data_IF_639794088166
#
_entry.id   IF_639794088166
#
_cell.length_a   1.000
_cell.length_b   1.000
_cell.length_c   1.000
_cell.angle_alpha   90.00
_cell.angle_beta   90.00
_cell.angle_gamma   90.00
#
_symmetry.space_group_name_H-M   'P 1'
#
loop_
_entity.id
_entity.type
_entity.pdbx_description
1 polymer ?
#
# COMPACT_ATOMS: atom_id res chain seq x y z
N UNK A 1 -19.24 -12.80 19.74
CA UNK A 1 -19.24 -13.99 19.98
C UNK A 1 -19.83 -13.87 18.64
N UNK A 2 -19.74 -15.00 17.94
CA UNK A 2 -20.13 -15.03 16.37
C UNK A 2 -21.70 -15.48 16.71
N UNK A 3 -22.80 -15.90 17.62
CA UNK A 3 -23.56 -15.25 17.49
C UNK A 3 -24.23 -14.21 17.16
N UNK A 4 -23.92 -13.52 18.05
CA UNK A 4 -24.00 -11.68 17.87
C UNK A 4 -23.62 -11.27 16.13
N UNK A 5 -22.31 -11.73 15.99
CA UNK A 5 -22.30 -11.08 14.54
C UNK A 5 -23.32 -12.19 13.28
N UNK A 6 -23.96 -12.83 13.50
CA UNK A 6 -25.00 -13.22 12.91
C UNK A 6 -25.95 -12.90 13.08
N UNK A 7 -26.31 -12.31 14.35
CA UNK A 7 -27.78 -11.31 14.73
C UNK A 7 -27.63 -10.17 13.71
N UNK A 8 -26.31 -9.42 14.15
CA UNK A 8 -26.29 -8.01 13.02
C UNK A 8 -26.08 -8.15 11.80
N UNK A 9 -25.64 -8.98 11.24
CA UNK A 9 -25.56 -9.46 9.71
C UNK A 9 -26.94 -9.84 9.14
N UNK A 10 -28.00 -10.78 9.94
CA UNK A 10 -29.11 -10.27 9.79
C UNK A 10 -30.12 -9.27 9.98
N UNK A 11 -29.73 -8.85 10.75
CA UNK A 11 -30.33 -7.10 10.88
C UNK A 11 -30.06 -6.25 9.81
N UNK A 12 -28.97 -6.42 9.52
CA UNK A 12 -28.55 -5.76 7.92
C UNK A 12 -28.86 -5.73 6.77
N UNK A 13 -28.87 -7.16 6.82
CA UNK A 13 -29.64 -7.79 5.49
C UNK A 13 -31.14 -7.25 5.53
N UNK A 14 -32.05 -7.77 6.44
CA UNK A 14 -33.31 -6.94 6.62
C UNK A 14 -33.55 -5.45 6.30
N UNK A 15 -32.69 -4.74 7.16
CA UNK A 15 -32.76 -3.20 6.53
C UNK A 15 -32.53 -2.91 5.12
N UNK A 16 -31.21 -3.43 4.83
CA UNK A 16 -31.19 -3.22 3.34
C UNK A 16 -32.46 -3.95 2.50
N UNK A 17 -32.56 -4.71 2.49
CA UNK A 17 -33.77 -5.28 1.78
C UNK A 17 -35.68 -4.81 2.13
N UNK A 18 -35.55 -3.74 2.95
CA UNK A 18 -36.51 -3.64 3.49
C UNK A 18 -36.33 -1.94 3.49
N UNK A 19 -35.61 -0.99 3.36
CA UNK A 19 -35.58 0.25 3.56
C UNK A 19 -34.92 0.78 2.26
N UNK A 20 -33.96 0.06 1.39
CA UNK A 20 -32.78 0.57 0.71
C UNK A 20 -33.79 -0.45 -1.08
N UNK A 21 -34.29 -1.48 -0.43
CA UNK A 21 -35.24 -2.02 -1.61
C UNK A 21 -33.59 -2.96 -2.20
N UNK A 22 -32.57 -3.66 -1.78
CA UNK A 22 -31.48 -3.68 -1.83
C UNK A 22 -31.24 -5.41 -1.25
N UNK A 23 -30.68 -5.99 -2.28
CA UNK A 23 -30.32 -7.44 -1.80
C UNK A 23 -28.86 -8.02 -2.12
N UNK A 24 -28.41 -8.10 -0.96
CA UNK A 24 -27.21 -9.32 -0.38
C UNK A 24 -26.55 -10.11 -1.45
N UNK A 25 -25.65 -9.73 -2.24
CA UNK A 25 -25.32 -10.79 -2.95
C UNK A 25 -24.22 -11.92 -1.59
N UNK A 26 -25.05 -12.93 -1.65
CA UNK A 26 -24.58 -14.10 -0.52
C UNK A 26 -23.40 -14.57 -1.32
N UNK A 27 -22.35 -14.37 -2.49
CA UNK A 27 -21.38 -15.03 -2.83
C UNK A 27 -20.44 -14.20 -2.26
N UNK A 28 -20.90 -12.66 -2.44
CA UNK A 28 -19.52 -11.91 -1.85
C UNK A 28 -19.16 -11.56 -0.42
N UNK A 29 -20.89 -11.86 0.69
CA UNK A 29 -20.83 -11.33 1.81
C UNK A 29 -20.54 -12.17 2.39
N UNK A 30 -20.52 -12.00 3.97
CA UNK A 30 -20.47 -13.60 4.82
C UNK A 30 -19.39 -12.54 5.99
N UNK A 31 -19.70 -13.51 7.13
CA UNK A 31 -18.78 -13.54 8.45
C UNK A 31 -17.58 -14.54 8.30
N UNK A 32 -16.87 -13.63 8.32
CA UNK A 32 -14.86 -14.12 8.67
C UNK A 32 -14.47 -13.42 9.76
N UNK A 33 -13.68 -14.41 10.60
CA UNK A 33 -12.75 -14.06 11.58
C UNK A 33 -11.74 -13.02 10.94
N UNK A 34 -11.76 -11.89 11.95
CA UNK A 34 -10.63 -11.22 12.07
C UNK A 34 -9.29 -11.76 12.05
N UNK A 35 -9.07 -12.73 12.85
CA UNK A 35 -7.83 -13.24 13.03
C UNK A 35 -7.20 -13.54 11.52
N UNK A 36 -7.91 -14.58 10.79
CA UNK A 36 -7.88 -15.01 9.54
C UNK A 36 -7.20 -13.94 8.45
N UNK A 37 -8.05 -12.31 9.04
CA UNK A 37 -7.68 -11.59 7.68
C UNK A 37 -8.59 -11.93 6.54
N UNK A 38 -9.11 -10.87 6.22
CA UNK A 38 -10.21 -10.83 4.80
C UNK A 38 -9.14 -9.88 3.86
N UNK A 39 -9.56 -10.04 2.48
CA UNK A 39 -9.72 -8.51 1.42
C UNK A 39 -10.94 -7.45 1.28
N UNK A 40 -10.72 -6.72 1.29
CA UNK A 40 -11.89 -5.14 1.93
C UNK A 40 -11.70 -3.33 1.10
N UNK A 41 -11.90 -3.42 -0.02
CA UNK A 41 -11.93 -2.14 -0.56
C UNK A 41 -10.65 -2.08 -1.19
N UNK A 42 -9.76 -3.26 -1.65
CA UNK A 42 -8.57 -2.98 -2.10
C UNK A 42 -7.05 -3.63 -1.05
N UNK A 43 -8.04 -3.08 0.42
CA UNK A 43 -6.79 -3.16 1.76
C UNK A 43 -7.23 -4.76 1.80
N UNK A 44 -5.89 -5.56 2.94
CA UNK A 44 -6.28 -6.26 3.77
C UNK A 44 -6.13 -6.64 5.30
N UNK A 45 -7.41 -6.22 5.81
CA UNK A 45 -7.64 -6.41 7.13
C UNK A 45 -7.47 -7.54 7.97
N UNK A 46 -6.49 -7.46 9.07
CA UNK A 46 -6.62 -8.45 10.34
C UNK A 46 -5.91 -7.95 11.10
N UNK A 47 -6.47 -8.83 12.43
CA UNK A 47 -5.90 -8.68 13.65
C UNK A 47 -4.30 -8.85 14.00
N UNK A 48 -3.68 -8.17 14.47
CA UNK A 48 -2.42 -7.62 14.90
C UNK A 48 -2.10 -8.47 16.42
N UNK A 49 -2.61 -9.70 16.31
CA UNK A 49 -2.48 -10.70 17.74
C UNK A 49 -0.57 -10.08 18.67
N UNK A 50 -0.87 -8.78 19.32
CA UNK A 50 0.40 -8.51 20.16
C UNK A 50 0.07 -9.39 21.36
N UNK A 51 1.12 -10.72 21.14
CA UNK A 51 1.68 -11.21 22.82
C UNK A 51 2.27 -10.47 23.73
N UNK A 52 1.58 -9.27 24.40
CA UNK A 52 2.42 -8.87 25.29
C UNK A 52 4.29 -8.43 24.75
N UNK A 53 4.76 -8.57 23.60
CA UNK A 53 6.01 -8.05 23.31
C UNK A 53 6.24 -6.77 23.61
N UNK A 54 7.31 -6.34 23.59
CA UNK A 54 7.68 -4.94 24.50
C UNK A 54 8.42 -4.63 22.58
N UNK A 55 7.88 -3.23 22.20
CA UNK A 55 8.11 -2.30 21.28
C UNK A 55 8.90 -1.45 21.97
N UNK A 56 9.96 -1.58 21.11
CA UNK A 56 10.53 0.19 20.86
C UNK A 56 10.62 1.01 19.97
N UNK A 57 9.77 1.96 20.38
CA UNK A 57 9.33 2.88 19.48
C UNK A 57 10.54 4.12 20.09
N UNK A 58 10.69 5.26 18.65
CA UNK A 58 11.38 5.99 18.72
C UNK A 58 10.72 7.08 19.77
N UNK A 59 11.34 7.42 20.64
CA UNK A 59 10.52 8.84 21.47
C UNK A 59 11.18 10.06 21.27
N UNK A 60 12.12 10.37 20.74
CA UNK A 60 12.62 11.89 20.05
C UNK A 60 14.27 11.57 20.23
N UNK A 61 14.49 12.96 20.19
CA UNK A 61 16.22 13.21 20.30
C UNK A 61 16.91 13.55 21.46
N UNK A 62 17.89 13.17 21.98
CA UNK A 62 18.56 13.89 22.90
C UNK A 62 18.76 15.32 22.08
N UNK A 63 19.56 16.46 23.58
CA UNK A 63 19.80 17.64 23.10
C UNK A 63 21.46 17.31 22.28
N UNK A 64 21.50 16.04 22.88
CA UNK A 64 23.04 16.02 21.79
C UNK A 64 22.69 15.34 20.63
N UNK A 65 21.81 14.98 19.68
CA UNK A 65 21.44 14.53 18.67
C UNK A 65 21.13 12.49 18.95
N UNK A 66 20.76 12.19 20.06
CA UNK A 66 21.12 11.23 20.10
C UNK A 66 19.68 10.42 20.03
N UNK A 67 19.11 9.83 19.45
CA UNK A 67 18.00 8.61 19.30
C UNK A 67 17.56 7.88 20.48
N UNK A 68 16.20 8.50 20.94
CA UNK A 68 16.10 8.02 21.99
C UNK A 68 15.18 6.97 21.74
N UNK A 69 14.75 5.83 22.53
CA UNK A 69 13.85 5.14 22.23
C UNK A 69 13.15 4.35 23.31
N UNK A 70 11.44 4.60 23.80
CA UNK A 70 10.45 4.57 24.35
C UNK A 70 10.61 2.83 24.01
N UNK A 71 10.27 2.08 25.77
CA UNK A 71 9.82 0.89 25.49
C UNK A 71 8.45 0.67 26.42
N UNK A 72 7.62 0.33 25.07
CA UNK A 72 6.35 0.09 25.51
C UNK A 72 5.86 -1.61 25.42
N UNK A 73 4.63 -2.06 26.34
CA UNK A 73 3.75 -3.52 26.25
C UNK A 73 3.15 -3.01 25.27
N UNK A 74 2.26 -3.26 24.53
CA UNK A 74 1.00 -3.26 23.94
C UNK A 74 0.26 -4.79 24.23
N UNK A 75 -0.71 -4.56 24.87
CA UNK A 75 -1.31 -5.69 25.51
C UNK A 75 -3.12 -5.57 24.64
N UNK A 76 -2.84 -4.76 23.62
CA UNK A 76 -4.35 -5.60 22.88
C UNK A 76 -4.17 -5.68 21.66
N UNK A 77 -4.94 -6.10 21.18
CA UNK A 77 -5.00 -6.50 19.55
C UNK A 77 -5.36 -5.78 18.98
N UNK A 78 -4.73 -4.93 18.23
CA UNK A 78 -5.35 -4.02 17.20
C UNK A 78 -5.67 -4.70 15.66
N UNK A 79 -6.80 -4.12 15.04
CA UNK A 79 -7.11 -4.37 13.58
C UNK A 79 -5.96 -3.38 12.88
N UNK A 80 -5.77 -3.99 12.16
CA UNK A 80 -4.30 -3.37 11.28
C UNK A 80 -4.87 -3.25 9.70
N UNK A 81 -4.87 -2.51 8.54
CA UNK A 81 -5.13 -2.27 7.49
C UNK A 81 -3.37 -2.70 6.81
N UNK A 82 -3.67 -3.73 5.88
CA UNK A 82 -2.24 -3.56 4.77
C UNK A 82 -2.16 -3.78 3.57
N UNK A 83 -1.36 -3.48 2.52
CA UNK A 83 -1.37 -3.10 1.64
C UNK A 83 -1.04 -4.46 0.90
N UNK A 84 -1.90 -4.93 0.04
CA UNK A 84 -1.32 -6.45 -0.91
C UNK A 84 -0.26 -6.25 -1.47
N UNK A 85 0.65 -6.95 -1.27
CA UNK A 85 1.66 -7.12 -2.35
C UNK A 85 1.66 -7.22 -3.30
N UNK A 86 0.38 -8.03 -3.96
CA UNK A 86 0.30 -8.34 -5.24
C UNK A 86 -0.33 -7.14 -6.21
N UNK A 87 -1.15 -6.02 -5.23
CA UNK A 87 -1.69 -4.83 -5.61
C UNK A 87 -0.52 -4.00 -6.43
N UNK A 88 0.73 -4.26 -5.51
CA UNK A 88 1.31 -3.16 -5.59
C UNK A 88 2.21 -3.56 -6.97
N UNK A 89 2.51 -4.70 -6.88
CA UNK A 89 2.90 -5.50 -8.03
C UNK A 89 2.45 -5.54 -9.32
N UNK A 90 1.01 -5.81 -9.17
CA UNK A 90 0.07 -5.08 -10.40
C UNK A 90 0.10 -3.96 -10.69
N UNK A 91 0.38 -2.98 -9.85
CA UNK A 91 -0.20 -1.55 -10.11
C UNK A 91 1.28 -1.14 -10.99
N UNK A 92 2.36 -1.55 -10.91
CA UNK A 92 3.64 -1.09 -11.05
C UNK A 92 4.04 -1.90 -12.59
N UNK A 93 2.99 -3.30 -12.82
CA UNK A 93 3.56 -4.17 -13.96
C UNK A 93 2.23 -2.93 -15.20
N UNK A 94 0.80 -2.79 -14.26
CA UNK A 94 -0.02 -2.10 -15.39
C UNK A 94 0.71 -0.50 -15.65
N UNK A 95 1.10 0.26 -15.28
CA UNK A 95 1.61 1.36 -15.50
C UNK A 95 3.22 0.89 -16.14
N UNK A 96 3.81 -0.14 -16.64
CA UNK A 96 4.77 -0.35 -16.92
C UNK A 96 6.15 0.29 -16.10
N UNK A 97 6.24 0.33 -15.28
CA UNK A 97 7.33 0.55 -14.18
C UNK A 97 8.40 -0.63 -14.61
N UNK A 98 7.06 -2.42 -14.40
CA UNK A 98 7.94 -3.52 -15.05
C UNK A 98 7.66 -4.20 -15.79
N UNK A 99 8.50 -4.88 -16.40
CA UNK A 99 8.77 -5.79 -17.30
C UNK A 99 9.43 -7.71 -16.93
N UNK A 100 8.10 -8.39 -16.27
CA UNK A 100 8.06 -9.26 -15.18
C UNK A 100 8.32 -9.26 -14.14
N UNK A 101 9.71 -9.27 -13.20
CA UNK A 101 10.02 -8.25 -12.07
C UNK A 101 11.09 -7.42 -12.21
N UNK A 102 11.19 -6.92 -13.11
CA UNK A 102 12.30 -5.98 -13.92
C UNK A 102 11.88 -4.49 -14.14
N UNK A 103 12.53 -3.72 -13.09
CA UNK A 103 12.19 -2.37 -13.60
C UNK A 103 12.80 -1.68 -15.36
N UNK A 104 11.49 -1.46 -15.64
CA UNK A 104 11.78 -1.40 -17.73
C UNK A 104 11.83 0.20 -17.31
N UNK A 105 12.21 0.73 -18.83
CA UNK A 105 11.92 1.82 -19.55
C UNK A 105 10.76 2.14 -20.12
N UNK A 106 9.79 3.17 -19.93
CA UNK A 106 8.27 3.29 -20.60
C UNK A 106 8.82 4.29 -22.15
N UNK A 107 9.14 3.65 -22.91
CA UNK A 107 9.37 3.98 -24.14
C UNK A 107 8.46 4.86 -24.68
N UNK A 108 7.14 5.21 -24.13
CA UNK A 108 5.81 6.05 -25.10
C UNK A 108 6.43 6.98 -24.13
N UNK A 109 7.19 7.29 -22.93
CA UNK A 109 6.94 8.70 -22.32
C UNK A 109 8.67 9.46 -23.60
N UNK A 110 9.11 8.91 -23.87
CA UNK A 110 10.87 9.24 -24.63
C UNK A 110 10.32 10.96 -25.25
N UNK A 111 9.26 10.92 -26.26
CA UNK A 111 9.09 12.19 -26.98
C UNK A 111 8.75 13.00 -26.16
N UNK A 112 8.22 12.91 -24.86
CA UNK A 112 7.71 14.51 -23.62
C UNK A 112 9.43 14.74 -22.90
N UNK A 113 8.75 16.18 -22.61
CA UNK A 113 10.04 16.65 -21.69
C UNK A 113 10.32 15.77 -20.45
N UNK A 114 11.51 16.14 -20.43
CA UNK A 114 11.94 15.46 -18.63
C UNK A 114 10.94 16.08 -17.34
N UNK A 115 10.33 17.47 -17.53
CA UNK A 115 9.57 17.72 -16.56
C UNK A 115 8.18 16.71 -16.65
N UNK A 116 7.74 16.62 -17.90
CA UNK A 116 6.28 15.65 -18.20
C UNK A 116 6.70 14.30 -17.76
N UNK A 117 7.99 14.16 -17.92
CA UNK A 117 8.14 12.19 -17.66
C UNK A 117 7.90 12.00 -16.12
N UNK A 118 8.68 12.76 -15.70
CA UNK A 118 9.23 13.39 -13.91
C UNK A 118 7.63 13.74 -13.19
N UNK A 119 6.95 14.23 -13.83
CA UNK A 119 5.06 14.85 -13.29
C UNK A 119 4.41 13.28 -13.27
N UNK A 120 4.36 12.81 -14.63
CA UNK A 120 3.64 11.54 -14.81
C UNK A 120 3.42 10.87 -13.56
N UNK A 121 4.72 10.41 -13.30
CA UNK A 121 5.59 9.29 -12.16
C UNK A 121 4.88 9.82 -11.18
N UNK A 122 5.36 10.77 -10.99
CA UNK A 122 5.05 11.62 -9.29
C UNK A 122 3.44 11.79 -9.23
N UNK A 123 2.92 11.93 -10.06
CA UNK A 123 1.06 11.67 -10.39
C UNK A 123 0.38 10.41 -9.71
N UNK A 124 1.24 9.59 -10.82
CA UNK A 124 0.50 8.26 -10.92
C UNK A 124 1.24 7.44 -9.46
N UNK A 125 2.12 7.66 -8.34
CA UNK A 125 2.77 7.48 -7.59
C UNK A 125 1.48 7.98 -5.89
N UNK A 126 1.90 8.99 -6.43
CA UNK A 126 0.97 9.91 -5.26
C UNK A 126 -0.34 9.42 -5.07
N UNK A 127 -1.01 9.27 -6.74
CA UNK A 127 -2.27 8.51 -6.91
C UNK A 127 -2.62 7.36 -6.25
N UNK A 128 -1.93 6.47 -5.85
CA UNK A 128 -1.41 5.14 -5.22
C UNK A 128 -1.16 5.32 -3.72
N UNK A 129 -0.35 6.09 -3.74
CA UNK A 129 0.11 6.16 -2.26
C UNK A 129 -0.87 6.76 -1.42
N UNK A 130 -2.08 7.75 -1.95
CA UNK A 130 -3.28 8.63 -1.06
C UNK A 130 -4.31 7.67 -1.18
N UNK A 131 -4.29 6.84 -2.21
CA UNK A 131 -5.13 5.69 -2.14
C UNK A 131 -5.10 4.78 -0.65
N UNK A 132 -4.04 4.42 -0.45
CA UNK A 132 -3.72 3.80 0.48
C UNK A 132 -2.73 4.01 1.60
N UNK A 133 -3.27 5.40 1.79
CA UNK A 133 -2.75 6.20 3.06
C UNK A 133 -3.04 5.89 4.65
N UNK A 134 -4.39 5.08 4.54
CA UNK A 134 -4.58 4.59 6.21
C UNK A 134 -3.76 3.69 6.14
N UNK A 135 -2.91 2.79 5.72
CA UNK A 135 -2.55 1.22 5.63
C UNK A 135 -0.73 1.62 5.63
N UNK A 136 -0.04 1.07 6.58
CA UNK A 136 1.59 0.98 7.03
C UNK A 136 2.56 1.14 5.50
N UNK A 137 2.98 1.66 5.27
CA UNK A 137 3.98 2.26 4.02
C UNK A 137 4.70 0.87 3.70
N UNK A 138 4.46 0.00 4.43
CA UNK A 138 6.31 -1.56 4.27
C UNK A 138 6.06 -1.63 3.01
N UNK A 139 4.90 -1.86 2.04
CA UNK A 139 4.25 -2.59 1.03
C UNK A 139 4.98 -1.66 -0.18
N UNK A 140 4.93 -0.14 0.64
CA UNK A 140 5.10 1.06 -0.70
C UNK A 140 6.62 1.14 -1.45
N UNK A 141 7.54 0.40 -0.55
CA UNK A 141 8.74 0.25 -0.85
C UNK A 141 9.14 -0.36 -2.11
N UNK A 142 8.09 -0.94 -2.45
CA UNK A 142 8.34 -1.95 -3.78
C UNK A 142 7.48 -0.74 -4.97
N UNK A 143 6.84 0.09 -4.86
CA UNK A 143 6.25 1.17 -5.51
C UNK A 143 7.42 2.07 -6.12
N UNK A 144 8.05 2.68 -4.50
CA UNK A 144 9.37 3.36 -4.95
C UNK A 144 10.38 2.46 -5.53
N UNK A 145 11.02 2.08 -5.55
CA UNK A 145 11.57 1.21 -5.95
C UNK A 145 11.63 0.83 -7.22
N UNK A 146 10.61 0.12 -7.65
CA UNK A 146 9.93 0.10 -9.14
C UNK A 146 9.72 1.03 -9.84
N UNK A 147 9.56 2.45 -9.17
CA UNK A 147 8.69 3.43 -9.67
C UNK A 147 10.21 4.33 -9.86
N UNK A 148 10.91 4.55 -8.90
CA UNK A 148 12.15 5.39 -9.47
C UNK A 148 13.38 4.57 -10.17
N UNK A 149 12.98 3.32 -10.04
CA UNK A 149 14.31 2.30 -11.56
C UNK A 149 13.72 2.44 -12.84
N UNK A 150 12.65 2.49 -13.26
CA UNK A 150 11.62 2.93 -13.92
C UNK A 150 12.05 4.04 -15.13
N UNK A 151 11.66 5.09 -14.08
CA UNK A 151 12.23 6.88 -14.24
C UNK A 151 13.51 6.75 -14.62
N UNK A 152 14.42 6.44 -14.28
CA UNK A 152 16.27 6.35 -14.37
C UNK A 152 16.15 5.33 -15.75
N UNK A 153 15.84 4.50 -16.02
CA UNK A 153 16.19 4.01 -17.23
C UNK A 153 15.24 4.70 -17.89
N UNK A 154 13.80 5.23 -17.69
CA UNK A 154 13.19 5.89 -19.23
C UNK A 154 14.09 7.09 -19.38
N UNK A 155 14.59 7.86 -18.62
CA UNK A 155 15.40 9.29 -18.42
C UNK A 155 16.57 8.78 -19.15
N UNK A 156 16.95 7.78 -18.91
CA UNK A 156 18.28 7.41 -19.36
C UNK A 156 18.61 6.82 -20.96
N UNK A 157 16.87 6.08 -21.45
CA UNK A 157 16.90 5.94 -22.68
C UNK A 157 16.73 7.20 -23.79
N UNK A 158 15.79 7.99 -22.98
CA UNK A 158 15.47 9.14 -23.38
C UNK A 158 17.29 10.29 -24.24
N UNK A 159 17.90 10.39 -22.89
CA UNK A 159 19.39 10.93 -23.33
C UNK A 159 20.39 10.32 -23.39
N UNK A 160 20.12 8.70 -24.14
CA UNK A 160 21.09 7.89 -24.49
C UNK A 160 22.11 7.68 -23.59
N UNK A 161 22.42 8.05 -22.50
CA UNK A 161 22.97 7.47 -21.06
C UNK A 161 23.06 6.16 -20.72
N UNK A 162 23.43 5.97 -19.32
CA UNK A 162 23.49 4.47 -18.44
C UNK A 162 22.91 5.61 -17.10
N UNK A 163 21.40 4.37 -16.60
CA UNK A 163 21.51 5.11 -15.16
C UNK A 163 22.43 5.51 -14.14
N UNK A 164 23.00 4.56 -14.07
CA UNK A 164 24.44 5.05 -12.89
C UNK A 164 25.02 6.74 -13.50
N UNK A 165 24.94 6.85 -14.57
CA UNK A 165 25.89 8.49 -15.20
C UNK A 165 24.43 9.72 -14.23
N UNK A 166 23.56 8.81 -14.52
CA UNK A 166 22.26 9.93 -14.17
C UNK A 166 22.32 9.98 -12.91
N UNK A 167 22.50 8.57 -11.74
CA UNK A 167 22.40 8.80 -9.91
C UNK A 167 23.95 9.83 -9.77
N UNK A 168 24.87 10.18 -10.80
CA UNK A 168 25.82 10.57 -10.04
C UNK A 168 26.10 11.81 -10.81
N UNK A 169 25.10 12.48 -11.14
CA UNK A 169 25.31 13.73 -11.70
C UNK A 169 24.49 14.50 -10.35
N UNK A 170 26.16 14.65 -9.24
CA UNK A 170 25.41 15.68 -8.23
C UNK A 170 25.64 17.69 -8.68
#
# INVERSE_FOLDING_TARGET
SQEEAEQVYQEVENFLREKLKLSVAKEKSGIRSIREGFGSLGHHLYQDVNNGRVRKVQAGATKEGRTTYRRFRSLRSQICLQVPKEKVWEFCRKKGYLKGEEPAARSYLLNLSDYEIISTYNAEMRGFVNFYAMAPLRNLRILEWAGLKSLFKTLASKHKTTSARLFSRK
#
